data_IF_976346888991
#
_entry.id   IF_976346888991
#
_cell.length_a   1.000
_cell.length_b   1.000
_cell.length_c   1.000
_cell.angle_alpha   90.00
_cell.angle_beta   90.00
_cell.angle_gamma   90.00
#
_symmetry.space_group_name_H-M   'P 1'
#
loop_
_entity.id
_entity.type
_entity.pdbx_description
1 polymer ?
#
# COMPACT_ATOMS: atom_id res chain seq x y z
N UNK A 1 -42.93 -33.95 -34.17
CA UNK A 1 -42.95 -34.96 -32.93
C UNK A 1 -41.24 -34.94 -32.52
N UNK A 2 -41.32 -34.04 -31.56
CA UNK A 2 -41.32 -34.20 -30.42
C UNK A 2 -40.52 -32.84 -29.17
N UNK A 3 -41.89 -32.46 -29.02
CA UNK A 3 -41.16 -30.53 -27.87
C UNK A 3 -40.68 -31.61 -26.74
N UNK A 4 -39.66 -31.00 -25.81
CA UNK A 4 -39.14 -31.37 -24.42
C UNK A 4 -38.94 -29.81 -23.96
N UNK A 5 -39.76 -29.04 -23.45
CA UNK A 5 -39.95 -29.03 -22.03
C UNK A 5 -38.78 -28.43 -21.34
N UNK A 6 -39.12 -27.30 -21.25
CA UNK A 6 -38.25 -26.14 -19.97
C UNK A 6 -38.61 -26.74 -18.32
N UNK A 7 -37.77 -26.74 -17.81
CA UNK A 7 -37.95 -26.62 -16.30
C UNK A 7 -37.06 -25.42 -15.57
N UNK A 8 -37.60 -24.08 -15.27
CA UNK A 8 -36.60 -23.66 -14.01
C UNK A 8 -36.65 -24.03 -12.58
N UNK A 9 -35.72 -24.02 -12.42
CA UNK A 9 -35.77 -24.11 -10.62
C UNK A 9 -35.08 -22.97 -10.34
N UNK A 10 -35.50 -21.79 -10.23
CA UNK A 10 -34.64 -20.70 -9.48
C UNK A 10 -35.02 -21.11 -7.96
N UNK A 11 -33.18 -21.67 -7.80
CA UNK A 11 -33.22 -21.18 -6.20
C UNK A 11 -32.35 -19.88 -5.66
N UNK A 12 -33.17 -19.66 -5.58
CA UNK A 12 -32.78 -17.96 -4.75
C UNK A 12 -32.17 -18.38 -3.00
N UNK A 13 -31.06 -19.24 -2.93
CA UNK A 13 -31.04 -19.56 -1.38
C UNK A 13 -30.13 -17.57 -1.25
N UNK A 14 -30.79 -16.83 -0.37
CA UNK A 14 -31.49 -15.81 -0.08
C UNK A 14 -29.71 -16.24 1.72
N UNK A 15 -28.22 -15.85 1.11
CA UNK A 15 -27.60 -16.09 2.20
C UNK A 15 -27.54 -15.01 2.80
N UNK A 16 -28.38 -15.33 4.07
CA UNK A 16 -28.13 -14.49 5.17
C UNK A 16 -26.90 -14.50 5.55
N UNK A 17 -26.11 -14.11 4.97
CA UNK A 17 -24.86 -13.89 5.80
C UNK A 17 -24.80 -12.97 7.12
N UNK A 18 -24.57 -13.27 8.65
CA UNK A 18 -24.38 -12.53 10.02
C UNK A 18 -23.24 -11.16 8.98
N UNK A 19 -23.51 -10.06 8.97
CA UNK A 19 -22.69 -9.06 9.16
C UNK A 19 -22.22 -8.84 10.31
N UNK A 20 -21.15 -9.70 10.55
CA UNK A 20 -20.25 -8.95 11.57
C UNK A 20 -20.11 -7.64 11.53
N UNK A 21 -21.03 -7.14 12.66
CA UNK A 21 -21.05 -6.07 12.84
C UNK A 21 -19.48 -5.23 13.82
N UNK A 22 -18.59 -4.78 12.55
CA UNK A 22 -17.20 -4.18 13.15
C UNK A 22 -17.69 -3.12 14.01
N UNK A 23 -17.36 -4.24 15.53
CA UNK A 23 -17.52 -2.62 16.46
C UNK A 23 -16.36 -2.02 15.83
N UNK A 24 -17.02 -0.35 16.01
CA UNK A 24 -16.41 0.74 15.35
C UNK A 24 -15.31 1.39 16.40
N UNK A 25 -14.39 0.51 17.90
CA UNK A 25 -13.92 0.92 18.59
C UNK A 25 -12.81 0.16 18.76
N UNK A 26 -12.30 -0.97 17.92
CA UNK A 26 -11.18 -2.16 17.79
C UNK A 26 -10.17 -1.26 16.65
N UNK A 27 -9.22 -1.06 17.89
CA UNK A 27 -7.90 -0.77 16.47
C UNK A 27 -7.42 -2.59 16.44
N UNK A 28 -7.52 -3.35 15.30
CA UNK A 28 -6.87 -4.29 15.21
C UNK A 28 -5.92 -4.59 15.32
N UNK A 29 -5.49 -5.86 16.13
CA UNK A 29 -4.16 -6.37 17.24
C UNK A 29 -3.16 -6.72 15.92
N UNK A 30 -3.48 -6.69 14.52
CA UNK A 30 -2.55 -6.86 13.29
C UNK A 30 -2.17 -5.85 12.82
N UNK A 31 -2.21 -4.33 12.96
CA UNK A 31 -2.07 -3.31 12.44
C UNK A 31 -0.05 -3.07 12.59
N UNK A 32 0.54 -3.23 12.21
CA UNK A 32 1.89 -2.86 11.97
C UNK A 32 1.89 -1.45 11.81
N UNK A 33 2.45 -1.05 13.19
CA UNK A 33 2.49 0.18 13.43
C UNK A 33 3.70 0.87 13.73
N UNK A 34 4.29 1.48 12.63
CA UNK A 34 5.36 2.05 12.46
C UNK A 34 5.53 3.62 12.68
N UNK A 35 6.71 4.16 13.51
CA UNK A 35 6.64 5.50 13.44
C UNK A 35 6.72 6.47 12.00
N UNK A 36 5.96 7.36 12.14
CA UNK A 36 6.01 8.67 10.76
C UNK A 36 6.66 9.62 10.77
N UNK A 37 7.28 9.82 9.67
CA UNK A 37 8.34 11.29 9.82
C UNK A 37 7.19 12.63 10.32
N UNK A 38 7.87 13.70 11.19
CA UNK A 38 7.45 14.52 11.05
C UNK A 38 6.99 15.39 9.78
N UNK A 39 5.59 15.24 9.47
CA UNK A 39 5.84 16.88 8.10
C UNK A 39 5.32 17.71 8.64
N UNK A 40 4.95 18.25 9.68
CA UNK A 40 3.78 19.48 10.37
C UNK A 40 4.58 20.84 10.03
N UNK A 41 6.38 20.70 10.18
CA UNK A 41 7.76 21.77 9.74
C UNK A 41 7.71 21.85 8.37
N UNK A 42 7.33 21.07 7.21
CA UNK A 42 7.62 21.39 5.62
C UNK A 42 6.68 22.73 5.64
N UNK A 43 7.22 23.18 4.49
CA UNK A 43 6.51 24.33 3.73
C UNK A 43 5.70 23.55 2.74
N UNK A 44 4.80 24.50 2.38
CA UNK A 44 3.59 23.75 1.37
C UNK A 44 4.04 23.11 0.07
N UNK A 45 4.71 23.88 -0.48
CA UNK A 45 5.50 23.26 -2.04
C UNK A 45 6.24 22.18 -1.51
N UNK A 46 6.89 22.14 -0.11
CA UNK A 46 8.27 21.28 -0.63
C UNK A 46 6.96 19.71 0.21
N UNK A 47 5.96 20.24 0.97
CA UNK A 47 4.89 18.48 1.19
C UNK A 47 4.46 18.19 -0.08
N UNK A 48 4.00 19.17 -1.60
CA UNK A 48 3.11 19.08 -2.26
C UNK A 48 4.14 17.60 -2.98
N UNK A 49 5.24 18.64 -3.18
CA UNK A 49 6.56 17.62 -3.76
C UNK A 49 6.93 15.97 -3.21
N UNK A 50 6.73 15.94 -1.77
CA UNK A 50 6.94 14.92 -1.01
C UNK A 50 5.75 13.74 -1.51
N UNK A 51 4.26 14.62 -1.19
CA UNK A 51 3.39 13.87 -1.84
C UNK A 51 3.07 13.52 -3.23
N UNK A 52 3.60 14.28 -4.31
CA UNK A 52 3.78 13.71 -5.54
C UNK A 52 4.63 12.57 -5.71
N UNK A 53 6.16 12.93 -5.07
CA UNK A 53 7.04 11.38 -5.25
C UNK A 53 6.00 10.22 -4.61
N UNK A 54 5.38 10.42 -3.51
CA UNK A 54 4.71 9.46 -2.81
C UNK A 54 3.84 8.60 -3.22
N UNK A 55 3.28 9.49 -4.22
CA UNK A 55 2.51 8.91 -5.16
C UNK A 55 2.68 8.32 -6.11
N UNK A 56 3.91 8.53 -7.06
CA UNK A 56 4.70 8.25 -7.53
C UNK A 56 4.99 6.66 -7.17
N UNK A 57 6.03 6.65 -6.19
CA UNK A 57 6.37 5.75 -5.89
C UNK A 57 5.49 4.55 -5.71
N UNK A 58 4.23 4.69 -4.73
CA UNK A 58 3.46 3.72 -4.93
C UNK A 58 2.59 3.16 -5.61
N UNK A 59 2.13 4.10 -6.67
CA UNK A 59 2.26 3.32 -8.24
C UNK A 59 3.17 2.46 -8.58
N UNK A 60 4.66 2.56 -8.34
CA UNK A 60 5.77 1.72 -8.82
C UNK A 60 5.28 0.45 -7.96
N UNK A 61 5.61 0.99 -6.57
CA UNK A 61 5.38 -0.78 -6.03
C UNK A 61 4.20 -1.56 -6.16
N UNK A 62 3.14 -0.83 -6.75
CA UNK A 62 2.32 -1.66 -7.22
C UNK A 62 1.56 -2.45 -8.36
N UNK A 63 2.41 -1.44 -9.56
CA UNK A 63 2.43 -2.02 -10.65
C UNK A 63 3.93 -2.60 -11.53
N UNK A 64 5.20 -2.63 -10.43
CA UNK A 64 6.54 -3.36 -10.72
C UNK A 64 6.92 -4.18 -9.44
N UNK A 65 6.89 -5.60 -9.81
CA UNK A 65 6.93 -6.66 -8.88
C UNK A 65 8.19 -6.43 -8.13
N UNK A 66 9.28 -6.30 -9.29
CA UNK A 66 10.62 -6.45 -8.81
C UNK A 66 10.73 -4.88 -7.64
N UNK A 67 9.93 -4.44 -7.69
CA UNK A 67 10.01 -2.84 -6.65
C UNK A 67 9.41 -3.30 -5.45
N UNK A 68 8.54 -4.42 -5.38
CA UNK A 68 7.58 -4.61 -4.29
C UNK A 68 8.31 -4.10 -2.38
N UNK A 69 7.29 -3.70 -2.46
CA UNK A 69 7.92 -3.66 -0.27
C UNK A 69 7.55 -4.09 0.88
N UNK A 70 8.33 -4.09 1.74
CA UNK A 70 7.55 -4.98 2.58
C UNK A 70 6.16 -4.60 3.62
N UNK A 71 5.43 -5.06 4.22
CA UNK A 71 4.77 -4.24 5.00
C UNK A 71 4.69 -3.10 5.74
N UNK A 72 5.70 -2.70 6.32
CA UNK A 72 6.18 -2.13 7.45
C UNK A 72 6.69 -0.54 6.04
N UNK A 73 7.33 -0.76 5.18
CA UNK A 73 7.82 0.15 4.34
C UNK A 73 6.56 0.65 3.17
N UNK A 74 5.53 -0.23 3.15
CA UNK A 74 4.16 0.61 2.81
C UNK A 74 3.60 1.07 3.95
N UNK A 75 3.66 0.51 5.03
CA UNK A 75 2.75 1.65 5.79
C UNK A 75 3.72 3.08 6.30
N UNK A 76 5.01 2.80 5.84
CA UNK A 76 5.63 4.10 6.25
C UNK A 76 5.32 4.74 4.94
N UNK A 77 5.46 4.39 4.27
CA UNK A 77 4.69 5.58 2.42
C UNK A 77 3.40 6.12 3.26
N UNK A 78 2.39 4.75 3.10
CA UNK A 78 1.28 5.14 2.87
C UNK A 78 0.76 6.18 4.59
N UNK A 79 1.29 5.99 5.68
CA UNK A 79 0.98 6.71 6.61
C UNK A 79 1.77 8.25 6.67
N UNK A 80 3.01 8.76 6.03
CA UNK A 80 3.22 9.71 5.21
C UNK A 80 2.18 10.35 4.59
N UNK A 81 1.87 9.41 3.61
CA UNK A 81 1.30 10.09 2.90
C UNK A 81 -0.16 10.54 3.69
N UNK A 82 -0.76 9.84 4.74
CA UNK A 82 -2.24 10.43 5.00
C UNK A 82 -1.94 11.69 5.69
N UNK A 83 -0.42 11.92 6.30
CA UNK A 83 -0.34 12.90 7.08
C UNK A 83 0.33 13.99 6.50
N UNK A 84 0.77 13.89 5.74
CA UNK A 84 0.88 15.19 3.91
C UNK A 84 -0.72 15.56 3.33
N UNK A 85 -1.81 14.88 3.36
CA UNK A 85 -2.92 14.90 2.80
C UNK A 85 -3.90 15.87 4.00
N UNK A 86 -3.60 15.28 5.05
CA UNK A 86 -4.22 15.82 6.18
C UNK A 86 -3.25 17.67 6.79
N UNK A 87 -1.79 17.69 6.54
CA UNK A 87 -1.60 18.77 6.62
C UNK A 87 -2.00 19.63 5.53
N UNK A 88 -2.30 19.27 4.29
CA UNK A 88 -2.10 20.19 3.37
C UNK A 88 -3.89 20.35 3.09
N UNK A 89 -4.59 19.70 3.92
CA UNK A 89 -6.35 20.15 3.29
C UNK A 89 -7.21 19.45 2.72
N UNK A 90 -6.02 18.50 1.88
CA UNK A 90 -6.51 17.75 0.41
C UNK A 90 -7.73 16.58 0.87
N UNK A 91 -8.96 16.55 0.26
CA UNK A 91 -9.98 15.47 0.63
C UNK A 91 -9.28 14.39 -0.15
N UNK A 92 -10.28 12.62 -0.53
CA UNK A 92 -9.68 12.00 -1.09
C UNK A 92 -10.00 11.77 -2.99
N UNK A 93 -11.01 12.86 -2.82
CA UNK A 93 -10.92 13.55 -4.13
C UNK A 93 -10.22 14.27 -4.65
N UNK A 94 -9.51 14.99 -4.04
CA UNK A 94 -8.81 16.30 -4.63
C UNK A 94 -7.04 15.26 -4.48
N UNK A 95 -7.15 14.27 -3.36
CA UNK A 95 -5.36 13.67 -3.96
C UNK A 95 -5.32 12.96 -4.89
N UNK A 96 -6.85 11.83 -5.08
CA UNK A 96 -6.74 11.32 -6.23
C UNK A 96 -6.54 11.75 -7.69
N UNK A 97 -7.22 13.08 -7.88
CA UNK A 97 -7.17 13.81 -8.97
C UNK A 97 -6.07 14.48 -9.29
N UNK A 98 -5.32 14.97 -7.98
CA UNK A 98 -4.28 15.70 -8.33
C UNK A 98 -2.70 14.87 -8.44
N UNK A 99 -2.87 14.28 -7.67
CA UNK A 99 -1.38 13.03 -7.46
C UNK A 99 -1.57 11.71 -7.77
N UNK A 100 -2.32 11.43 -7.28
CA UNK A 100 -2.48 9.61 -7.69
C UNK A 100 -3.14 9.27 -9.44
N UNK A 101 -3.97 10.09 -9.96
CA UNK A 101 -4.22 9.69 -11.11
C UNK A 101 -2.68 10.32 -12.56
N UNK A 102 -2.29 11.21 -11.85
CA UNK A 102 -1.13 11.65 -12.39
C UNK A 102 0.09 10.86 -12.72
N UNK A 103 0.02 10.13 -11.34
CA UNK A 103 1.04 8.93 -11.16
C UNK A 103 1.05 7.78 -11.89
N UNK A 104 -0.37 7.25 -12.15
CA UNK A 104 -0.55 6.62 -12.94
C UNK A 104 -0.62 6.52 -14.61
N UNK A 105 0.04 7.80 -14.75
CA UNK A 105 0.29 8.37 -16.47
C UNK A 105 1.58 8.01 -16.75
N UNK A 106 2.66 7.76 -15.83
CA UNK A 106 3.97 7.45 -15.71
C UNK A 106 4.10 5.92 -16.55
N UNK A 107 2.56 4.77 -16.22
CA UNK A 107 2.72 3.57 -16.99
C UNK A 107 2.81 3.58 -18.16
N UNK A 108 2.62 4.34 -18.59
CA UNK A 108 2.25 4.14 -20.40
C UNK A 108 3.89 4.56 -20.75
N UNK A 109 4.65 5.10 -20.02
CA UNK A 109 6.06 4.82 -20.55
C UNK A 109 6.66 3.44 -20.32
N UNK A 110 7.19 2.89 -21.22
CA UNK A 110 7.69 1.25 -20.91
C UNK A 110 8.88 0.98 -20.65
N UNK A 111 10.01 2.33 -20.37
CA UNK A 111 10.91 1.79 -19.52
C UNK A 111 10.64 2.50 -17.63
N UNK A 112 9.18 2.63 -17.33
CA UNK A 112 8.82 3.54 -16.12
C UNK A 112 9.34 2.43 -14.77
N UNK A 113 9.14 0.95 -14.85
CA UNK A 113 9.89 0.36 -13.77
C UNK A 113 10.95 0.51 -13.59
N UNK A 114 12.07 0.32 -14.39
CA UNK A 114 13.25 0.27 -14.97
C UNK A 114 14.34 1.93 -14.08
N UNK A 115 13.19 2.73 -14.49
CA UNK A 115 13.88 3.99 -14.24
C UNK A 115 13.64 4.65 -12.89
N UNK A 116 11.98 3.91 -12.27
CA UNK A 116 11.37 4.90 -10.98
C UNK A 116 11.65 4.11 -9.84
N UNK A 117 11.51 2.72 -10.32
CA UNK A 117 11.70 1.17 -9.67
C UNK A 117 13.02 1.58 -8.55
N UNK A 118 13.98 1.82 -8.92
CA UNK A 118 15.47 1.69 -8.00
C UNK A 118 14.91 3.34 -7.08
N UNK A 119 14.28 4.28 -7.36
CA UNK A 119 14.18 5.10 -6.26
C UNK A 119 13.20 4.94 -4.99
N UNK A 120 12.73 3.77 -5.13
CA UNK A 120 11.54 3.38 -3.95
C UNK A 120 12.57 3.44 -3.01
N UNK A 121 13.39 2.49 -2.89
CA UNK A 121 14.03 2.30 -1.59
C UNK A 121 15.11 3.97 -1.02
N UNK A 122 15.35 4.66 -2.02
CA UNK A 122 15.82 5.96 -1.83
C UNK A 122 14.89 6.70 -0.59
N UNK A 123 13.24 6.69 -1.54
CA UNK A 123 11.93 7.32 -0.94
C UNK A 123 12.33 6.62 0.67
N UNK A 124 12.24 5.24 0.69
CA UNK A 124 12.46 4.80 2.31
C UNK A 124 13.52 5.49 3.05
N UNK A 125 14.70 5.70 2.43
CA UNK A 125 15.73 5.84 3.74
C UNK A 125 15.49 7.51 3.66
N UNK A 126 14.82 8.18 2.93
CA UNK A 126 14.56 9.54 2.63
C UNK A 126 13.79 9.80 4.25
N UNK A 127 12.19 8.91 3.86
CA UNK A 127 11.38 9.17 5.30
C UNK A 127 11.75 8.54 6.54
N UNK A 128 12.87 7.69 6.88
CA UNK A 128 13.64 7.19 8.06
C UNK A 128 14.62 8.43 8.29
N UNK A 129 14.89 9.27 7.06
CA UNK A 129 16.21 10.44 7.43
C UNK A 129 14.87 11.73 7.88
N UNK A 130 13.77 11.46 7.77
CA UNK A 130 13.03 12.31 8.16
C UNK A 130 12.53 11.95 9.56
N UNK A 131 12.82 11.04 10.34
CA UNK A 131 12.24 10.41 11.77
C UNK A 131 11.25 9.61 11.36
N UNK A 132 10.75 9.04 10.61
CA UNK A 132 10.24 7.74 10.26
C UNK A 132 11.13 6.59 10.35
N UNK A 133 10.53 5.59 10.66
CA UNK A 133 11.10 4.00 10.34
C UNK A 133 10.23 3.42 10.08
N UNK A 134 11.12 1.98 9.45
CA UNK A 134 10.08 0.66 9.03
C UNK A 134 10.16 0.10 10.37
N UNK A 135 10.96 0.00 11.61
CA UNK A 135 10.75 -0.79 12.68
C UNK A 135 9.45 -0.67 13.46
N UNK A 136 8.42 -1.96 13.61
CA UNK A 136 7.16 -1.60 14.04
C UNK A 136 7.63 -1.13 15.87
N UNK A 137 6.69 -0.35 15.85
CA UNK A 137 6.48 -0.26 18.14
C UNK A 137 5.73 -0.79 18.27
N UNK A 138 4.81 -1.49 17.81
CA UNK A 138 4.17 -2.40 18.74
C UNK A 138 5.18 -4.19 19.19
N UNK A 139 5.35 -3.90 21.23
CA UNK A 139 5.90 -5.00 21.23
C UNK A 139 5.50 -6.19 20.85
N UNK A 140 6.52 -7.03 19.68
CA UNK A 140 6.64 -8.54 19.53
C UNK A 140 5.82 -8.53 17.80
N UNK A 141 6.08 -7.35 17.33
CA UNK A 141 5.50 -7.57 16.27
C UNK A 141 6.87 -7.04 15.09
N UNK A 142 7.64 -6.30 16.02
CA UNK A 142 9.33 -6.29 15.57
C UNK A 142 10.01 -7.91 14.88
N UNK A 143 9.39 -8.34 16.02
CA UNK A 143 10.14 -9.83 15.55
C UNK A 143 9.37 -10.75 14.67
N UNK A 144 8.59 -11.00 14.63
CA UNK A 144 7.08 -11.33 13.93
C UNK A 144 7.42 -11.12 12.42
N UNK A 145 7.67 -9.25 12.31
CA UNK A 145 7.78 -9.02 10.95
C UNK A 145 9.28 -9.30 10.09
N UNK A 146 10.30 -9.39 11.36
CA UNK A 146 11.53 -9.92 10.84
C UNK A 146 11.50 -11.59 10.54
N UNK A 147 10.83 -12.20 10.88
CA UNK A 147 10.58 -13.80 10.29
C UNK A 147 9.72 -13.80 9.44
N UNK A 148 8.78 -12.61 8.96
CA UNK A 148 8.28 -12.76 7.59
C UNK A 148 8.92 -12.37 6.33
N UNK A 149 9.91 -11.41 6.75
CA UNK A 149 11.10 -10.94 5.71
C UNK A 149 12.07 -12.14 5.17
N UNK A 150 12.56 -12.92 6.70
CA UNK A 150 13.27 -14.09 6.32
C UNK A 150 12.66 -15.21 5.52
N UNK A 151 10.83 -15.46 5.87
CA UNK A 151 10.81 -16.42 4.85
C UNK A 151 10.60 -15.94 3.29
N UNK A 152 9.88 -14.79 3.26
CA UNK A 152 9.98 -14.34 1.38
C UNK A 152 11.37 -14.04 1.18
N UNK A 153 12.66 -14.47 1.63
CA UNK A 153 13.54 -14.12 0.86
C UNK A 153 14.51 -15.86 1.20
N UNK A 154 13.94 -17.16 2.14
CA UNK A 154 13.64 -18.36 1.82
C UNK A 154 13.42 -18.83 1.02
N UNK A 155 12.03 -17.92 0.28
CA UNK A 155 11.10 -18.73 -0.86
C UNK A 155 12.01 -18.75 -2.03
N UNK A 156 13.14 -17.58 -2.57
CA UNK A 156 13.59 -17.30 -3.79
C UNK A 156 14.79 -18.35 -3.88
N UNK A 157 15.05 -19.10 -2.99
CA UNK A 157 16.06 -19.93 -2.88
C UNK A 157 15.79 -21.59 -4.09
N UNK A 158 14.63 -21.68 -3.72
CA UNK A 158 13.68 -22.92 -4.18
C UNK A 158 12.63 -22.88 -5.35
N UNK A 159 13.62 -22.59 -6.71
CA UNK A 159 13.36 -22.29 -7.90
C UNK A 159 14.48 -23.67 -8.62
N UNK A 160 13.33 -25.22 -8.58
CA UNK A 160 13.74 -26.02 -9.32
C UNK A 160 13.87 -25.70 -10.79
N UNK A 161 14.78 -25.60 -11.01
CA UNK A 161 15.25 -25.87 -12.71
C UNK A 161 14.28 -26.95 -13.46
N UNK A 162 13.38 -26.34 -14.16
CA UNK A 162 12.59 -27.35 -15.21
C UNK A 162 12.41 -26.37 -16.22
#
# INVERSE_FOLDING_TARGET
MTRWTALMIAAATALTQPALAQTSDGVPGDRVVVPLPDVSGLSDDAAQALAHDLAQMTVITAECPEHDVSGPEFQLMAGTTDALTERLGLDPVSYDRDYVRPAFSVMSEADACDRLGPQVPEMIARLEGMGGSTQPVTPGLAEAAAAEAAADADTETDAPAQ
#
